data_IF_734712135270
#
_entry.id   IF_734712135270
#
_cell.length_a   1.000
_cell.length_b   1.000
_cell.length_c   1.000
_cell.angle_alpha   90.00
_cell.angle_beta   90.00
_cell.angle_gamma   90.00
#
_symmetry.space_group_name_H-M   'P 1'
#
loop_
_entity.id
_entity.type
_entity.pdbx_description
1 polymer ?
#
# COMPACT_ATOMS: atom_id res chain seq x y z
N UNK A 1 8.85 -6.23 -5.18
CA UNK A 1 8.41 -4.63 -4.93
C UNK A 1 8.28 -4.00 -3.21
N UNK A 2 8.98 -3.08 -3.25
CA UNK A 2 8.69 -2.37 -1.90
C UNK A 2 7.64 -2.67 -0.92
N UNK A 3 7.61 -3.50 -0.18
CA UNK A 3 6.67 -3.71 0.90
C UNK A 3 6.19 -2.77 1.46
N UNK A 4 6.68 -1.31 1.22
CA UNK A 4 6.35 -0.44 2.23
C UNK A 4 6.17 0.76 1.35
N UNK A 5 4.32 1.57 2.13
CA UNK A 5 3.86 2.42 0.99
C UNK A 5 4.77 4.13 1.67
N UNK A 6 5.16 4.89 1.01
CA UNK A 6 6.07 6.18 1.48
C UNK A 6 4.73 7.32 1.98
N UNK A 7 3.81 7.00 1.24
CA UNK A 7 2.85 8.17 2.09
C UNK A 7 1.44 7.54 3.38
N UNK A 8 1.57 6.39 3.39
CA UNK A 8 1.02 6.27 4.77
C UNK A 8 2.03 5.04 5.77
N UNK A 9 3.28 4.59 4.79
CA UNK A 9 4.09 4.07 5.71
C UNK A 9 3.68 2.19 5.84
N UNK A 10 2.47 2.32 5.15
CA UNK A 10 1.87 0.25 5.53
C UNK A 10 3.19 -0.54 4.56
N UNK A 11 3.54 -1.09 5.80
CA UNK A 11 4.34 -2.56 4.97
C UNK A 11 3.47 -4.09 5.14
N UNK A 12 4.72 -4.59 5.11
CA UNK A 12 3.80 -6.32 5.21
C UNK A 12 3.09 -6.25 6.85
N UNK A 13 2.55 -7.20 6.82
CA UNK A 13 1.85 -7.84 8.31
C UNK A 13 1.98 -9.32 7.81
N UNK A 14 1.89 -9.83 8.57
CA UNK A 14 1.71 -11.04 9.15
C UNK A 14 0.70 -11.60 9.52
N UNK A 15 0.15 -12.95 9.77
CA UNK A 15 -0.97 -13.60 10.20
C UNK A 15 -1.12 -14.77 9.94
N UNK A 16 -2.41 -15.46 9.82
CA UNK A 16 -2.84 -16.71 9.70
C UNK A 16 -3.68 -17.38 8.89
N UNK A 17 -3.86 -17.97 7.53
CA UNK A 17 -4.76 -18.45 7.40
C UNK A 17 -5.99 -18.95 7.93
N UNK A 18 -7.23 -19.13 8.11
CA UNK A 18 -7.82 -19.79 9.18
C UNK A 18 -9.20 -20.09 8.05
N UNK A 19 -8.71 -21.80 8.29
CA UNK A 19 -9.92 -22.39 7.43
C UNK A 19 -11.60 -23.09 8.30
N UNK A 20 -12.02 -23.20 7.05
CA UNK A 20 -13.58 -23.38 8.45
C UNK A 20 -13.10 -24.44 9.80
N UNK A 21 -12.34 -25.61 9.49
CA UNK A 21 -12.13 -26.88 10.67
C UNK A 21 -10.94 -25.65 11.31
N UNK A 22 -11.23 -24.53 11.52
CA UNK A 22 -9.73 -23.92 12.52
C UNK A 22 -8.51 -24.26 12.04
N UNK A 23 -8.11 -24.94 11.47
CA UNK A 23 -6.63 -25.09 10.94
C UNK A 23 -5.65 -23.60 10.35
N UNK A 24 -4.83 -23.42 10.98
CA UNK A 24 -4.32 -22.10 11.30
C UNK A 24 -2.76 -22.15 10.36
N UNK A 25 -2.43 -21.47 9.15
CA UNK A 25 -1.20 -21.57 8.68
C UNK A 25 -1.06 -20.22 8.55
N UNK A 26 0.79 -20.55 8.39
CA UNK A 26 1.17 -19.00 7.89
C UNK A 26 1.06 -18.14 6.43
N UNK A 27 0.28 -17.29 6.78
CA UNK A 27 -0.09 -16.33 5.78
C UNK A 27 1.10 -15.24 5.85
N UNK A 28 1.40 -14.30 4.91
CA UNK A 28 1.65 -12.77 5.18
C UNK A 28 0.23 -11.77 4.34
N UNK A 29 0.32 -10.45 4.97
CA UNK A 29 -0.44 -9.45 4.18
C UNK A 29 -0.07 -8.52 3.74
N UNK A 30 0.13 -8.39 2.10
CA UNK A 30 1.49 -7.49 1.58
C UNK A 30 0.21 -6.81 1.17
N UNK A 31 0.34 -5.05 1.58
CA UNK A 31 -0.22 -4.23 0.31
C UNK A 31 0.27 -4.14 -0.93
N UNK A 32 -0.85 -4.29 -1.87
CA UNK A 32 -0.98 -3.57 -3.08
C UNK A 32 -0.07 -2.34 -3.87
N UNK A 33 1.05 -2.28 -3.29
CA UNK A 33 2.08 -1.18 -3.82
C UNK A 33 2.65 -1.09 -4.88
N UNK A 34 2.34 0.24 -6.04
CA UNK A 34 2.32 0.48 -7.10
C UNK A 34 3.78 1.54 -6.90
N UNK A 35 4.88 1.45 -7.81
CA UNK A 35 5.58 2.27 -8.79
C UNK A 35 5.09 3.28 -9.77
N UNK A 36 4.76 4.63 -8.94
CA UNK A 36 4.13 5.40 -10.05
C UNK A 36 5.02 6.85 -9.12
N UNK A 37 4.99 7.75 -10.42
CA UNK A 37 5.12 9.31 -10.38
C UNK A 37 3.99 9.73 -10.06
N UNK A 38 4.10 10.54 -9.34
CA UNK A 38 3.18 11.71 -8.29
C UNK A 38 3.90 13.05 -7.88
N UNK A 39 3.02 13.92 -8.32
CA UNK A 39 3.37 15.60 -7.55
C UNK A 39 3.69 15.16 -6.01
N UNK A 40 4.19 15.73 -5.48
CA UNK A 40 4.53 15.71 -4.03
C UNK A 40 5.20 17.13 -3.59
N UNK A 41 4.81 17.78 -3.12
CA UNK A 41 4.96 19.56 -2.98
C UNK A 41 5.61 20.40 -4.23
N UNK A 42 4.54 20.35 -5.05
CA UNK A 42 4.79 20.67 -6.63
C UNK A 42 5.64 20.08 -7.52
N UNK A 43 6.67 19.22 -7.05
CA UNK A 43 7.42 18.09 -7.38
C UNK A 43 7.18 17.03 -8.09
N UNK A 44 7.48 16.44 -9.16
CA UNK A 44 7.14 15.26 -9.58
C UNK A 44 7.99 13.88 -9.44
N UNK A 45 7.38 13.13 -8.25
CA UNK A 45 9.04 12.53 -7.96
C UNK A 45 8.15 11.04 -7.76
N UNK A 46 9.21 10.35 -7.94
CA UNK A 46 8.77 8.49 -7.92
C UNK A 46 8.89 8.01 -6.69
N UNK A 47 7.71 7.37 -6.90
CA UNK A 47 7.02 6.77 -5.29
C UNK A 47 6.40 5.51 -5.02
N UNK A 48 6.92 4.77 -4.15
CA UNK A 48 5.99 3.64 -4.06
C UNK A 48 4.64 4.16 -3.20
N UNK A 49 3.69 3.69 -4.10
CA UNK A 49 1.95 4.04 -3.35
C UNK A 49 1.59 2.65 -3.19
N UNK A 50 0.72 3.02 -2.47
CA UNK A 50 -0.27 1.80 -2.05
C UNK A 50 -1.72 2.10 -2.67
N UNK A 51 -2.24 1.32 -3.69
CA UNK A 51 -3.56 1.60 -4.41
C UNK A 51 -4.19 2.24 -3.84
N UNK A 52 -4.94 2.02 -2.35
CA UNK A 52 -5.39 3.19 -1.28
C UNK A 52 -5.13 4.27 -1.81
N UNK A 53 -4.31 4.83 -0.83
CA UNK A 53 -3.32 6.00 -0.83
C UNK A 53 -3.62 6.47 -2.34
N UNK A 54 -3.31 6.35 -3.80
CA UNK A 54 -3.46 6.32 -5.17
C UNK A 54 -4.76 6.44 -5.29
N UNK A 55 -6.16 6.30 -5.18
CA UNK A 55 -7.66 6.39 -5.24
C UNK A 55 -7.96 7.25 -4.66
N UNK A 56 -7.00 7.55 -2.74
CA UNK A 56 -7.62 8.68 -2.21
C UNK A 56 -7.06 9.40 -2.90
N UNK A 57 -6.05 10.15 -3.42
CA UNK A 57 -5.48 11.33 -4.34
C UNK A 57 -6.08 11.61 -4.99
N UNK A 58 -6.38 10.69 -6.39
CA UNK A 58 -7.59 10.81 -7.41
C UNK A 58 -8.30 11.58 -7.01
N UNK A 59 -8.84 11.23 -5.75
CA UNK A 59 -10.47 11.73 -5.71
C UNK A 59 -10.68 12.85 -4.93
N UNK A 60 -9.64 13.16 -4.31
CA UNK A 60 -9.23 14.63 -2.97
C UNK A 60 -8.90 15.68 -3.53
N UNK A 61 -8.02 15.76 -5.20
CA UNK A 61 -7.87 16.99 -5.54
C UNK A 61 -6.57 17.59 -4.90
N UNK A 62 -6.31 17.18 -3.82
CA UNK A 62 -4.85 17.01 -3.10
C UNK A 62 -3.39 16.86 -3.96
N UNK A 63 -3.37 16.96 -4.65
CA UNK A 63 -2.25 17.32 -5.23
C UNK A 63 -1.16 17.56 -4.24
N UNK A 64 -0.51 16.92 -3.37
CA UNK A 64 0.39 17.26 -2.10
C UNK A 64 1.53 17.94 -2.96
#
# INVERSE_FOLDING_TARGET
MAGKCDVCGKAKTFGKNVSFSKRRTNRDFRPNVQHKRLIVNGVATRLHICTRCMRTMGKSGKAA
#
